data_IF_091284335631
#
_entry.id   IF_091284335631
#
_cell.length_a   1.000
_cell.length_b   1.000
_cell.length_c   1.000
_cell.angle_alpha   90.00
_cell.angle_beta   90.00
_cell.angle_gamma   90.00
#
_symmetry.space_group_name_H-M   'P 1'
#
loop_
_entity.id
_entity.type
_entity.pdbx_description
1 polymer ?
#
# COMPACT_ATOMS: atom_id res chain seq x y z
N UNK A 1 12.33 -15.68 -13.44
CA UNK A 1 11.29 -15.29 -12.59
C UNK A 1 10.07 -16.00 -12.18
N UNK A 2 9.86 -15.82 -10.79
CA UNK A 2 8.91 -16.40 -9.98
C UNK A 2 7.35 -15.65 -10.65
N UNK A 3 6.67 -16.51 -11.01
CA UNK A 3 4.69 -16.08 -11.37
C UNK A 3 4.27 -16.61 -10.33
N UNK A 4 3.82 -15.05 -10.15
CA UNK A 4 2.98 -15.41 -8.44
C UNK A 4 1.01 -15.71 -9.02
N UNK A 5 0.39 -17.30 -8.00
CA UNK A 5 -0.77 -17.08 -8.38
C UNK A 5 -1.64 -16.44 -7.73
N UNK A 6 -2.33 -15.38 -8.32
CA UNK A 6 -3.24 -14.65 -8.14
C UNK A 6 -5.08 -15.31 -7.33
N UNK A 7 -4.97 -16.14 -7.74
CA UNK A 7 -6.53 -16.83 -7.75
C UNK A 7 -7.10 -15.98 -6.48
N UNK A 8 -6.93 -16.43 -5.70
CA UNK A 8 -8.21 -15.56 -4.44
C UNK A 8 -7.84 -13.93 -4.63
N UNK A 9 -6.92 -13.22 -5.41
CA UNK A 9 -7.34 -11.85 -4.90
C UNK A 9 -8.21 -11.88 -6.46
N UNK A 10 -8.37 -12.44 -7.22
CA UNK A 10 -9.52 -12.28 -8.74
C UNK A 10 -11.08 -12.61 -7.97
N UNK A 11 -10.52 -13.70 -7.18
CA UNK A 11 -12.55 -13.91 -6.41
C UNK A 11 -12.95 -12.49 -5.54
N UNK A 12 -12.21 -12.44 -4.85
CA UNK A 12 -12.17 -10.99 -4.11
C UNK A 12 -11.99 -9.75 -4.84
N UNK A 13 -11.56 -9.57 -5.68
CA UNK A 13 -11.75 -8.40 -6.80
C UNK A 13 -13.28 -8.31 -8.05
N UNK A 14 -13.68 -9.62 -7.92
CA UNK A 14 -14.68 -9.53 -8.67
C UNK A 14 -15.94 -10.09 -7.86
N UNK A 15 -15.91 -10.08 -6.88
CA UNK A 15 -17.23 -10.13 -6.08
C UNK A 15 -17.39 -8.29 -5.37
N UNK A 16 -16.24 -7.83 -5.41
CA UNK A 16 -16.33 -6.40 -5.13
C UNK A 16 -16.69 -5.23 -5.53
N UNK A 17 -16.51 -5.45 -7.27
CA UNK A 17 -16.56 -5.20 -8.37
C UNK A 17 -17.98 -5.10 -8.42
N UNK A 18 -18.42 -6.40 -8.68
CA UNK A 18 -19.83 -7.22 -8.55
C UNK A 18 -20.95 -6.31 -7.62
N UNK A 19 -20.55 -6.26 -6.29
CA UNK A 19 -20.72 -5.67 -5.46
C UNK A 19 -21.29 -3.79 -5.79
N UNK A 20 -20.32 -3.31 -6.30
CA UNK A 20 -20.29 -1.86 -6.22
C UNK A 20 -20.72 -1.63 -7.13
N UNK A 21 -21.10 -2.49 -8.68
CA UNK A 21 -22.08 -2.07 -9.60
C UNK A 21 -23.49 -2.12 -9.43
N UNK A 22 -23.46 -3.01 -8.17
CA UNK A 22 -25.36 -3.17 -7.91
C UNK A 22 -25.62 -1.98 -7.13
N UNK A 23 -24.92 -1.32 -6.35
CA UNK A 23 -24.80 -0.21 -5.15
C UNK A 23 -24.72 1.13 -6.41
N UNK A 24 -24.24 1.19 -7.37
CA UNK A 24 -23.76 2.40 -7.88
C UNK A 24 -24.32 2.39 -9.55
N UNK A 25 -25.54 1.64 -9.82
CA UNK A 25 -26.39 1.20 -11.63
C UNK A 25 -25.84 2.77 -12.55
N UNK A 26 -25.70 4.01 -11.85
CA UNK A 26 -25.42 4.64 -13.00
C UNK A 26 -24.13 5.04 -13.23
N UNK A 27 -23.13 4.22 -12.51
CA UNK A 27 -21.63 4.36 -12.62
C UNK A 27 -21.07 2.84 -13.76
N UNK A 28 -20.06 3.28 -14.76
CA UNK A 28 -19.33 2.26 -15.20
C UNK A 28 -18.41 1.82 -14.27
N UNK A 29 -18.15 0.60 -14.49
CA UNK A 29 -17.51 -0.34 -13.53
C UNK A 29 -17.08 -1.34 -14.49
N UNK A 30 -15.28 -1.20 -13.86
CA UNK A 30 -14.49 -2.11 -14.64
C UNK A 30 -13.73 -2.62 -13.41
N UNK A 31 -13.25 -4.14 -13.53
CA UNK A 31 -12.60 -4.76 -12.91
C UNK A 31 -11.11 -4.84 -13.37
N UNK A 32 -9.70 -3.91 -12.71
CA UNK A 32 -8.61 -4.06 -13.60
C UNK A 32 -7.61 -4.57 -12.22
N UNK A 33 -6.57 -5.33 -12.49
CA UNK A 33 -5.89 -5.76 -11.44
C UNK A 33 -4.35 -5.19 -12.15
N UNK A 34 -3.56 -4.27 -11.53
CA UNK A 34 -1.97 -4.03 -11.56
C UNK A 34 -0.97 -4.59 -10.55
N UNK A 35 0.09 -4.95 -11.61
CA UNK A 35 1.07 -5.64 -10.57
C UNK A 35 2.40 -5.76 -11.65
N UNK A 36 3.51 -5.28 -11.17
CA UNK A 36 4.88 -5.17 -11.56
C UNK A 36 5.32 -6.16 -11.46
N UNK A 37 5.05 -7.41 -11.68
CA UNK A 37 5.78 -8.90 -11.98
C UNK A 37 4.75 -9.57 -12.87
N UNK A 38 5.17 -10.10 -13.25
CA UNK A 38 4.42 -11.17 -14.50
C UNK A 38 3.69 -12.96 -13.62
N UNK A 39 2.55 -12.75 -14.04
CA UNK A 39 1.63 -13.76 -13.74
C UNK A 39 1.48 -15.06 -14.21
N UNK A 40 0.83 -16.23 -13.86
CA UNK A 40 1.28 -17.50 -14.33
C UNK A 40 0.07 -17.42 -15.33
N UNK A 41 0.17 -18.85 -16.01
CA UNK A 41 -1.02 -18.99 -17.00
C UNK A 41 -2.19 -19.47 -16.56
N UNK A 42 -2.76 -20.22 -15.28
CA UNK A 42 -3.98 -20.07 -14.39
C UNK A 42 -4.11 -18.60 -14.33
N UNK A 43 -3.29 -18.04 -13.34
CA UNK A 43 -3.98 -16.51 -13.41
C UNK A 43 -4.20 -15.71 -14.41
N UNK A 44 -3.87 -16.13 -15.24
CA UNK A 44 -4.03 -15.26 -16.74
C UNK A 44 -5.79 -15.76 -17.10
N UNK A 45 -5.75 -17.18 -17.03
CA UNK A 45 -7.02 -17.94 -17.59
C UNK A 45 -8.29 -17.31 -16.39
N UNK A 46 -8.18 -17.74 -15.04
CA UNK A 46 -8.93 -17.08 -13.94
C UNK A 46 -9.45 -15.70 -14.66
N UNK A 47 -8.39 -14.51 -14.50
CA UNK A 47 -8.81 -13.32 -15.12
C UNK A 47 -9.50 -13.03 -16.21
N UNK A 48 -9.09 -13.64 -17.18
CA UNK A 48 -10.20 -14.09 -18.54
C UNK A 48 -11.55 -14.64 -18.00
N UNK A 49 -11.60 -15.49 -17.58
CA UNK A 49 -12.74 -16.17 -16.96
C UNK A 49 -13.87 -15.07 -16.32
N UNK A 50 -13.14 -14.35 -15.31
CA UNK A 50 -14.07 -13.19 -14.54
C UNK A 50 -13.88 -11.79 -15.15
N UNK A 51 -13.56 -11.86 -16.28
CA UNK A 51 -12.99 -10.42 -16.95
C UNK A 51 -12.51 -9.39 -16.51
N UNK A 52 -11.18 -10.05 -15.72
CA UNK A 52 -10.84 -8.89 -14.88
C UNK A 52 -9.98 -8.36 -16.13
N UNK A 53 -9.60 -6.88 -16.23
CA UNK A 53 -8.09 -6.58 -17.31
C UNK A 53 -6.91 -6.77 -16.29
N UNK A 54 -6.41 -6.87 -17.39
CA UNK A 54 -4.38 -7.21 -16.20
C UNK A 54 -3.74 -6.21 -17.03
N UNK A 55 -2.73 -5.49 -16.13
CA UNK A 55 -1.55 -4.53 -16.36
C UNK A 55 -0.54 -4.88 -15.70
N UNK A 56 0.31 -5.89 -16.62
CA UNK A 56 1.43 -6.62 -15.99
C UNK A 56 2.61 -5.50 -16.26
N UNK A 57 3.84 -6.30 -15.15
CA UNK A 57 4.99 -5.45 -15.63
C UNK A 57 4.93 -3.66 -15.39
N UNK A 58 3.58 -3.23 -14.56
CA UNK A 58 3.79 -1.95 -14.29
C UNK A 58 4.69 -1.23 -13.33
N UNK A 59 5.50 -0.31 -13.97
CA UNK A 59 6.92 0.30 -13.19
C UNK A 59 5.75 0.71 -12.02
N UNK A 60 6.10 0.50 -10.73
CA UNK A 60 5.96 1.18 -9.77
C UNK A 60 6.95 2.82 -9.79
N UNK A 61 6.15 3.58 -9.63
CA UNK A 61 7.15 5.13 -9.46
C UNK A 61 8.22 4.64 -7.82
N UNK A 62 9.56 4.61 -8.64
CA UNK A 62 10.47 4.67 -7.48
C UNK A 62 10.98 5.86 -6.74
N UNK A 63 10.12 7.14 -7.10
CA UNK A 63 10.24 8.32 -6.75
C UNK A 63 8.97 8.39 -5.47
N UNK A 64 7.88 7.67 -5.52
CA UNK A 64 6.96 7.37 -4.38
C UNK A 64 7.71 7.58 -3.27
N UNK A 65 7.67 8.47 -2.24
CA UNK A 65 7.67 8.60 -1.47
C UNK A 65 7.27 8.10 0.06
N UNK A 66 7.79 6.71 0.51
CA UNK A 66 6.54 5.95 1.20
C UNK A 66 7.03 6.41 2.78
N UNK A 67 8.12 7.15 2.62
CA UNK A 67 8.55 7.30 4.38
C UNK A 67 7.36 8.94 4.69
N UNK A 68 6.58 8.28 5.96
CA UNK A 68 6.26 9.31 6.46
C UNK A 68 7.07 10.12 7.90
N UNK A 69 6.67 11.28 8.00
CA UNK A 69 7.85 12.22 8.59
C UNK A 69 6.82 13.07 9.71
N UNK A 70 6.58 12.39 10.82
CA UNK A 70 5.37 13.29 11.45
C UNK A 70 6.33 13.59 12.93
N UNK A 71 5.33 15.05 13.16
CA UNK A 71 5.84 15.83 14.69
C UNK A 71 4.78 14.94 15.67
N UNK A 72 5.00 14.70 16.59
CA UNK A 72 4.21 14.08 17.54
C UNK A 72 3.62 15.52 18.33
N UNK A 73 2.05 15.18 18.47
CA UNK A 73 1.60 16.40 19.41
C UNK A 73 1.45 16.52 20.45
N UNK A 74 2.47 15.36 21.25
CA UNK A 74 2.42 15.30 23.04
C UNK A 74 3.98 16.02 23.36
N UNK A 75 4.98 15.48 22.73
CA UNK A 75 6.09 15.74 22.66
C UNK A 75 7.06 16.83 21.73
N UNK A 76 6.48 17.12 20.53
CA UNK A 76 7.14 17.22 19.44
C UNK A 76 8.33 16.49 19.02
N UNK A 77 7.53 15.51 18.95
CA UNK A 77 9.40 14.55 18.64
C UNK A 77 8.96 14.22 17.50
N UNK A 78 10.14 14.19 16.49
CA UNK A 78 10.15 13.64 15.24
C UNK A 78 10.12 12.52 15.02
N UNK A 79 9.08 11.91 14.56
CA UNK A 79 9.20 10.70 14.09
C UNK A 79 8.89 10.09 12.59
N UNK A 80 9.71 8.86 12.39
CA UNK A 80 9.53 8.68 10.88
C UNK A 80 8.73 7.49 10.66
N UNK A 81 7.83 6.83 9.94
CA UNK A 81 7.04 5.62 9.65
C UNK A 81 7.41 4.96 8.44
N UNK A 82 8.00 3.84 8.58
CA UNK A 82 8.10 3.06 7.43
C UNK A 82 6.82 2.55 6.84
N UNK A 83 6.19 2.23 5.71
CA UNK A 83 5.20 1.55 5.18
C UNK A 83 4.55 0.36 5.86
N UNK A 84 5.70 -0.96 6.82
CA UNK A 84 5.28 -1.54 7.70
C UNK A 84 5.38 -1.30 8.99
N UNK A 85 5.64 -0.15 10.07
CA UNK A 85 5.49 0.09 10.96
C UNK A 85 3.84 0.13 11.15
N UNK A 86 3.92 -0.30 12.66
CA UNK A 86 2.33 -0.70 13.37
C UNK A 86 1.10 0.78 12.81
N UNK A 87 1.56 2.37 13.24
CA UNK A 87 1.04 3.41 12.91
C UNK A 87 0.93 4.11 11.67
N UNK A 88 1.93 3.37 10.70
CA UNK A 88 1.94 3.87 9.18
C UNK A 88 0.62 4.45 8.89
N UNK A 89 -0.75 3.69 8.90
CA UNK A 89 -1.33 3.74 8.41
C UNK A 89 -2.59 4.97 8.65
N UNK A 90 -2.08 4.89 10.18
CA UNK A 90 -2.99 5.96 10.79
C UNK A 90 -1.93 7.31 10.89
N UNK A 91 -1.00 7.17 10.84
CA UNK A 91 -0.02 8.76 10.63
C UNK A 91 -0.49 9.16 9.63
N UNK A 92 -1.21 10.12 9.65
CA UNK A 92 -1.80 11.23 8.76
C UNK A 92 -0.02 12.45 8.47
N UNK A 93 0.15 12.87 7.60
CA UNK A 93 1.29 14.21 7.42
C UNK A 93 0.32 15.51 7.18
N UNK A 94 0.69 16.34 8.04
CA UNK A 94 0.45 17.57 8.51
C UNK A 94 1.15 18.69 8.21
N UNK A 95 1.79 19.31 6.79
CA UNK A 95 2.33 19.90 6.12
C UNK A 95 2.72 21.24 6.85
N UNK A 96 1.15 22.00 7.30
CA UNK A 96 1.35 22.91 8.07
C UNK A 96 2.48 22.71 9.49
N UNK A 97 2.73 21.82 9.84
CA UNK A 97 3.05 21.31 11.15
C UNK A 97 4.82 21.32 10.70
N UNK A 98 5.26 21.10 9.50
CA UNK A 98 6.21 20.87 8.65
C UNK A 98 6.67 19.12 8.85
N UNK A 99 5.64 18.48 8.62
CA UNK A 99 5.53 17.26 8.64
C UNK A 99 6.02 17.40 7.19
N UNK A 100 5.83 15.64 6.56
CA UNK A 100 6.82 15.60 4.93
C UNK A 100 6.56 14.08 4.69
N UNK A 101 6.31 13.90 3.48
CA UNK A 101 7.20 12.44 2.87
C UNK A 101 8.16 12.39 2.43
N UNK A 102 9.31 11.46 3.07
CA UNK A 102 10.57 11.58 2.60
C UNK A 102 10.96 10.03 1.62
N UNK A 103 11.54 9.70 0.24
CA UNK A 103 11.98 8.86 -0.37
C UNK A 103 13.08 7.71 0.60
N UNK A 104 13.60 8.21 0.95
CA UNK A 104 15.15 7.31 1.85
C UNK A 104 15.12 7.82 3.15
N UNK A 105 15.61 6.56 4.10
CA UNK A 105 16.13 6.65 5.51
C UNK A 105 17.07 7.95 6.09
N UNK A 106 18.07 7.95 5.39
CA UNK A 106 19.40 8.77 5.51
C UNK A 106 19.06 10.00 5.25
N UNK A 107 17.88 10.30 4.09
CA UNK A 107 17.66 11.60 4.31
C UNK A 107 16.89 11.97 5.16
N UNK A 108 15.87 11.51 6.10
CA UNK A 108 15.00 11.44 7.01
C UNK A 108 15.85 11.92 8.58
N UNK A 109 16.93 11.18 8.45
CA UNK A 109 17.93 10.75 9.71
C UNK A 109 18.46 11.90 9.73
N UNK A 110 18.89 12.57 8.59
CA UNK A 110 19.99 13.67 8.34
C UNK A 110 19.37 15.00 8.86
N UNK A 111 17.91 14.80 8.87
CA UNK A 111 17.19 16.30 9.23
C UNK A 111 16.79 15.77 10.72
N UNK A 112 16.87 14.88 11.34
CA UNK A 112 16.69 14.77 12.62
C UNK A 112 15.21 14.40 13.13
N UNK A 113 15.09 13.50 12.14
CA UNK A 113 13.82 12.58 12.75
C UNK A 113 14.69 11.27 12.97
N UNK A 114 13.68 10.41 13.67
CA UNK A 114 13.88 9.15 14.38
C UNK A 114 12.95 8.26 13.97
N UNK A 115 13.53 6.47 14.54
CA UNK A 115 12.33 5.56 13.81
C UNK A 115 11.20 5.73 14.77
N UNK A 116 10.38 5.18 13.97
CA UNK A 116 9.10 4.88 15.03
C UNK A 116 9.41 3.58 15.90
N UNK A 117 8.87 3.21 17.44
CA UNK A 117 9.68 2.32 18.18
C UNK A 117 8.80 1.01 17.70
N UNK A 118 9.15 0.02 17.29
CA UNK A 118 8.44 -1.55 17.54
C UNK A 118 8.20 -1.60 18.47
N UNK A 119 6.70 -1.86 18.93
CA UNK A 119 6.35 -2.32 20.38
C UNK A 119 6.58 -4.29 20.14
N UNK A 120 7.25 -4.52 21.13
CA UNK A 120 6.59 -6.19 20.80
C UNK A 120 6.40 -6.47 22.46
N UNK A 121 5.18 -7.11 22.43
CA UNK A 121 4.66 -7.46 23.77
C UNK A 121 5.60 -8.67 24.69
N UNK A 122 5.34 -8.42 25.47
CA UNK A 122 6.63 -9.17 26.74
C UNK A 122 5.77 -10.53 25.96
N UNK A 123 5.92 -11.79 26.02
CA UNK A 123 6.03 -12.95 26.21
C UNK A 123 5.95 -13.34 27.61
N UNK A 124 4.20 -13.73 27.72
CA UNK A 124 3.31 -13.79 28.88
C UNK A 124 3.91 -15.35 29.14
N UNK A 125 5.16 -15.81 30.34
CA UNK A 125 5.48 -16.88 30.74
C UNK A 125 4.20 -18.30 30.88
#
# INVERSE_FOLDING_TARGET
>A
MKKIGAVPIYLYLSGTVFQYKDENPDKKVQAIFYTSTQLSDLARRFAKELKIDLKENFKMNKEYAAIKCNISRVDDSKIYHLPFDQQYDKTKIEKSRGEFYCATVKEVEGVGFRRAFRYRPNKEK
#
